data_IF_421413828346
#
_entry.id   IF_421413828346
#
_cell.length_a   1.000
_cell.length_b   1.000
_cell.length_c   1.000
_cell.angle_alpha   90.00
_cell.angle_beta   90.00
_cell.angle_gamma   90.00
#
_symmetry.space_group_name_H-M   'P 1'
#
loop_
_entity.id
_entity.type
_entity.pdbx_description
1 polymer ?
#
# COMPACT_ATOMS: atom_id res chain seq x y z
N UNK A 1 -10.84 -14.01 -12.16
CA UNK A 1 -9.99 -14.51 -13.40
C UNK A 1 -8.92 -13.13 -13.18
N UNK A 2 -7.41 -12.89 -12.91
CA UNK A 2 -6.70 -12.02 -13.20
C UNK A 2 -6.09 -10.87 -14.12
N UNK A 3 -6.64 -10.11 -14.36
CA UNK A 3 -6.30 -8.78 -15.59
C UNK A 3 -5.06 -9.33 -15.82
N UNK A 4 -4.25 -10.01 -15.75
CA UNK A 4 -2.76 -10.30 -16.24
C UNK A 4 -2.97 -11.57 -16.89
N UNK A 5 -3.84 -12.62 -16.58
CA UNK A 5 -3.84 -13.52 -16.82
C UNK A 5 -5.01 -13.62 -18.35
N UNK A 6 -5.86 -12.48 -18.15
CA UNK A 6 -6.51 -12.49 -19.27
C UNK A 6 -5.70 -12.02 -20.33
N UNK A 7 -4.47 -10.84 -20.32
CA UNK A 7 -3.83 -10.22 -21.22
C UNK A 7 -3.14 -11.53 -22.06
N UNK A 8 -2.61 -12.28 -21.07
CA UNK A 8 -1.78 -12.80 -21.63
C UNK A 8 -2.27 -14.11 -22.58
N UNK A 9 -3.23 -14.77 -22.16
CA UNK A 9 -4.38 -15.65 -22.73
C UNK A 9 -5.42 -14.91 -24.29
N UNK A 10 -4.46 -13.11 -24.35
CA UNK A 10 -4.81 -12.82 -25.56
C UNK A 10 -6.74 -12.12 -25.46
N UNK A 11 -6.79 -11.85 -24.61
CA UNK A 11 -8.33 -11.35 -23.86
C UNK A 11 -7.72 -9.73 -23.08
N UNK A 12 -8.12 -8.50 -24.12
CA UNK A 12 -7.58 -7.15 -23.80
C UNK A 12 -7.77 -6.92 -24.42
N UNK A 13 -7.28 -5.28 -24.31
CA UNK A 13 -6.80 -4.08 -25.07
C UNK A 13 -6.26 -4.50 -26.69
N UNK A 14 -6.67 -4.57 -27.76
CA UNK A 14 -5.76 -4.72 -28.74
C UNK A 14 -4.25 -4.05 -29.06
N UNK A 15 -4.30 -2.65 -28.82
CA UNK A 15 -3.19 -2.00 -29.24
C UNK A 15 -2.11 -2.56 -27.55
N UNK A 16 -2.59 -2.69 -26.94
CA UNK A 16 -2.16 -2.97 -25.87
C UNK A 16 -1.18 -4.34 -25.54
N UNK A 17 -2.17 -5.77 -26.56
CA UNK A 17 -1.69 -6.48 -26.45
C UNK A 17 -0.70 -6.71 -27.75
N UNK A 18 -0.99 -6.09 -28.87
CA UNK A 18 -0.02 -6.79 -30.27
C UNK A 18 1.07 -5.46 -29.92
N UNK A 19 1.09 -4.33 -29.17
CA UNK A 19 2.61 -3.98 -28.67
C UNK A 19 3.45 -5.22 -27.49
N UNK A 20 2.68 -5.94 -26.98
CA UNK A 20 3.10 -7.10 -26.25
C UNK A 20 3.41 -8.01 -27.04
N UNK A 21 3.43 -8.38 -28.18
CA UNK A 21 3.82 -9.52 -29.21
C UNK A 21 2.71 -11.02 -28.97
N UNK A 22 1.02 -10.16 -28.09
CA UNK A 22 0.19 -11.32 -28.26
C UNK A 22 -1.26 -11.53 -29.31
N UNK A 23 -1.15 -12.76 -29.53
CA UNK A 23 -2.61 -12.89 -30.40
C UNK A 23 -3.39 -11.92 -29.69
N UNK A 24 -4.35 -11.35 -30.29
CA UNK A 24 -5.75 -10.87 -30.13
C UNK A 24 -6.79 -12.28 -30.42
N UNK A 25 -6.93 -12.83 -29.27
CA UNK A 25 -8.41 -13.42 -28.98
C UNK A 25 -9.63 -12.92 -28.75
N UNK A 26 -9.73 -12.13 -28.02
CA UNK A 26 -11.16 -11.36 -27.39
C UNK A 26 -10.43 -9.33 -27.07
N UNK A 27 -11.25 -8.91 -28.35
CA UNK A 27 -11.27 -7.11 -27.83
C UNK A 27 -11.71 -7.04 -27.01
N UNK A 28 -11.33 -6.87 -25.45
CA UNK A 28 -11.78 -5.89 -24.47
C UNK A 28 -11.05 -5.40 -23.79
N UNK A 29 -10.79 -3.80 -24.00
CA UNK A 29 -10.77 -2.84 -23.45
C UNK A 29 -10.45 -2.44 -22.29
N UNK A 30 -11.85 -3.14 -21.47
CA UNK A 30 -11.69 -2.91 -19.93
C UNK A 30 -10.85 -3.85 -18.97
N UNK A 31 -10.18 -4.61 -19.49
CA UNK A 31 -9.30 -5.97 -19.10
C UNK A 31 -8.47 -4.77 -18.31
N UNK A 32 -8.58 -4.66 -16.83
CA UNK A 32 -6.97 -3.98 -16.01
C UNK A 32 -7.54 -2.44 -16.16
N UNK A 33 -8.78 -2.27 -16.82
CA UNK A 33 -8.70 -0.63 -16.59
C UNK A 33 -9.65 -0.07 -15.74
N UNK A 34 -10.12 -0.69 -14.41
CA UNK A 34 -10.85 -0.52 -13.89
C UNK A 34 -10.76 -1.19 -12.27
N UNK A 35 -9.60 -0.68 -12.00
CA UNK A 35 -8.99 -0.66 -10.94
C UNK A 35 -9.37 0.00 -9.64
N UNK A 36 -10.03 -0.43 -8.14
CA UNK A 36 -10.20 0.00 -7.24
C UNK A 36 -9.08 -0.37 -5.86
N UNK A 37 -9.25 0.95 -5.43
CA UNK A 37 -8.43 0.71 -4.04
C UNK A 37 -9.36 1.37 -2.78
N UNK A 38 -8.84 0.82 -1.74
CA UNK A 38 -9.34 1.25 -0.05
C UNK A 38 -8.27 2.19 -0.11
N UNK A 39 -8.89 3.40 -0.24
CA UNK A 39 -7.57 5.01 0.04
C UNK A 39 -7.34 4.71 1.89
N UNK A 40 -6.25 4.52 2.01
CA UNK A 40 -6.00 4.33 3.66
C UNK A 40 -5.50 5.80 4.15
N UNK A 41 -5.60 6.52 5.16
CA UNK A 41 -5.52 7.96 5.67
C UNK A 41 -4.94 7.97 7.48
N UNK A 42 -3.37 8.01 7.52
CA UNK A 42 -3.13 7.39 8.71
C UNK A 42 -3.04 8.96 9.54
N UNK A 43 -4.03 9.44 10.51
CA UNK A 43 -3.55 10.15 11.66
C UNK A 43 -2.88 9.37 12.79
N UNK A 44 -1.68 10.37 13.38
CA UNK A 44 -1.35 10.17 13.96
C UNK A 44 -1.04 11.61 14.89
N UNK A 45 -1.03 11.30 16.34
CA UNK A 45 -1.71 12.71 17.93
C UNK A 45 -0.09 12.08 18.18
N UNK A 46 0.58 13.14 19.04
CA UNK A 46 1.24 13.05 19.90
C UNK A 46 -0.13 13.37 21.17
N UNK A 47 0.34 12.08 22.22
CA UNK A 47 -0.01 12.07 23.63
C UNK A 47 0.87 12.52 24.59
N UNK A 48 0.13 13.37 25.39
CA UNK A 48 0.72 13.78 26.58
C UNK A 48 1.30 12.65 27.23
N UNK A 49 2.24 12.41 28.37
CA UNK A 49 2.55 11.51 29.13
C UNK A 49 1.54 10.85 30.33
N UNK A 50 0.54 10.80 30.14
CA UNK A 50 0.17 9.53 30.92
C UNK A 50 -1.33 9.06 29.75
N UNK A 51 -1.32 7.66 30.47
CA UNK A 51 -2.09 6.72 29.88
C UNK A 51 -1.60 5.95 28.86
N UNK A 52 -0.76 5.53 28.32
CA UNK A 52 -0.60 4.11 27.90
C UNK A 52 -1.49 3.47 27.90
N UNK A 53 -2.64 3.29 27.06
CA UNK A 53 -3.68 2.41 26.94
C UNK A 53 -3.02 1.15 26.68
N UNK A 54 -2.98 0.04 27.80
CA UNK A 54 -2.38 -1.37 27.70
C UNK A 54 -3.78 -2.17 26.47
N UNK A 55 -3.88 -1.97 25.43
CA UNK A 55 -4.42 -3.10 24.44
C UNK A 55 -3.53 -4.19 24.00
N UNK A 56 -2.52 -4.44 24.99
CA UNK A 56 -2.41 -6.27 24.71
C UNK A 56 -1.09 -7.28 25.75
N UNK A 57 -1.75 -7.42 26.53
CA UNK A 57 -0.59 -8.04 26.98
C UNK A 57 0.73 -9.01 26.67
N UNK A 58 1.88 -8.45 25.91
CA UNK A 58 3.08 -9.28 25.44
C UNK A 58 4.14 -8.81 25.50
N UNK A 59 5.00 -9.28 27.00
CA UNK A 59 6.32 -9.47 27.38
C UNK A 59 7.04 -8.23 27.68
N UNK A 60 7.43 -8.37 28.91
CA UNK A 60 8.38 -7.41 29.80
C UNK A 60 9.24 -6.57 29.13
N UNK A 61 9.65 -6.78 28.23
CA UNK A 61 10.72 -6.13 27.97
C UNK A 61 11.44 -4.35 26.84
N UNK A 62 10.48 -3.65 26.44
CA UNK A 62 10.12 -2.88 26.02
C UNK A 62 10.75 -1.48 26.37
N UNK A 63 11.48 -1.51 27.62
CA UNK A 63 11.57 -0.45 28.05
C UNK A 63 12.93 0.28 27.59
N UNK A 64 13.40 -0.55 26.35
CA UNK A 64 14.97 -0.06 25.85
C UNK A 64 14.28 0.73 25.06
N UNK A 65 12.68 1.19 24.30
CA UNK A 65 13.26 2.13 23.09
C UNK A 65 12.59 3.69 23.10
N UNK A 66 12.23 3.61 24.49
CA UNK A 66 11.53 5.33 24.90
C UNK A 66 13.27 6.10 24.67
N UNK A 67 14.51 6.02 24.81
CA UNK A 67 15.96 6.08 25.22
C UNK A 67 15.69 6.77 23.59
N UNK A 68 15.18 6.47 22.70
CA UNK A 68 15.39 7.08 21.23
C UNK A 68 14.26 8.41 21.04
N UNK A 69 14.39 9.08 22.15
CA UNK A 69 13.85 10.50 22.10
C UNK A 69 14.73 11.52 22.02
N UNK A 70 15.97 11.73 21.90
CA UNK A 70 16.43 12.64 22.42
C UNK A 70 17.51 13.27 20.75
N UNK A 71 17.11 12.62 19.88
CA UNK A 71 18.47 12.84 18.83
C UNK A 71 17.54 14.02 17.34
N UNK A 72 16.42 13.77 17.14
CA UNK A 72 15.62 14.53 16.25
C UNK A 72 14.90 15.33 16.65
N UNK A 73 15.34 16.32 17.77
CA UNK A 73 15.06 18.23 17.76
C UNK A 73 15.91 18.52 17.11
N UNK A 74 14.44 19.65 15.70
CA UNK A 74 15.03 20.59 14.72
C UNK A 74 15.40 20.01 13.42
N UNK A 75 14.77 21.04 12.64
CA UNK A 75 14.32 21.09 11.21
C UNK A 75 13.87 20.27 10.54
N UNK A 76 12.15 20.06 10.89
CA UNK A 76 11.23 20.46 9.57
C UNK A 76 10.50 21.62 9.28
N UNK A 77 10.30 22.49 9.04
CA UNK A 77 9.42 23.26 8.39
C UNK A 77 10.39 24.98 8.81
N UNK A 78 11.33 24.87 8.06
CA UNK A 78 11.73 26.51 7.31
C UNK A 78 11.75 25.79 5.51
#
# INVERSE_FOLDING_TARGET
MSPQLLKLSGIGDPDVLQNADVEVVVDLRGVGNNVREHKFIGITYQMKEREMLYIWPTTPRHMAQVSVKEEFGSNFLT
#
